data_IF_755877703932
#
_entry.id   IF_755877703932
#
_cell.length_a   1.000
_cell.length_b   1.000
_cell.length_c   1.000
_cell.angle_alpha   90.00
_cell.angle_beta   90.00
_cell.angle_gamma   90.00
#
_symmetry.space_group_name_H-M   'P 1'
#
loop_
_entity.id
_entity.type
_entity.pdbx_description
1 polymer ?
#
# COMPACT_ATOMS: atom_id res chain seq x y z
N UNK A 1 -9.79 12.75 -4.86
CA UNK A 1 -9.21 12.01 -3.51
C UNK A 1 -9.98 12.49 -2.41
N UNK A 2 -11.06 11.76 -1.95
CA UNK A 2 -12.38 12.50 -1.51
C UNK A 2 -12.16 12.50 -0.19
N UNK A 3 -13.39 13.32 0.65
CA UNK A 3 -13.52 13.07 2.31
C UNK A 3 -13.59 12.16 2.48
N UNK A 4 -13.75 10.89 2.22
CA UNK A 4 -14.42 9.80 2.49
C UNK A 4 -12.99 8.78 2.71
N UNK A 5 -11.52 8.65 2.10
CA UNK A 5 -10.10 8.29 2.68
C UNK A 5 -9.86 9.06 3.62
N UNK A 6 -9.86 10.17 3.82
CA UNK A 6 -9.34 10.52 5.34
C UNK A 6 -10.51 10.39 6.34
N UNK A 7 -11.57 9.77 6.13
CA UNK A 7 -12.65 9.12 7.33
C UNK A 7 -11.91 7.79 7.87
N UNK A 8 -11.74 7.19 6.69
CA UNK A 8 -10.72 5.67 7.16
C UNK A 8 -9.68 5.53 7.60
N UNK A 9 -8.62 6.93 7.20
CA UNK A 9 -7.37 7.64 7.78
C UNK A 9 -7.24 7.88 9.08
N UNK A 10 -8.12 8.65 9.66
CA UNK A 10 -8.91 8.92 10.44
C UNK A 10 -8.60 8.17 11.83
N UNK A 11 -8.99 6.80 11.30
CA UNK A 11 -9.03 5.86 12.64
C UNK A 11 -7.66 5.66 13.41
N UNK A 12 -6.46 6.25 12.71
CA UNK A 12 -5.44 5.81 13.13
C UNK A 12 -4.62 4.75 12.79
N UNK A 13 -5.54 3.52 12.19
CA UNK A 13 -4.94 2.21 11.92
C UNK A 13 -3.97 2.09 10.54
N UNK A 14 -4.27 2.49 9.86
CA UNK A 14 -3.30 2.63 8.91
C UNK A 14 -2.34 3.69 9.21
N UNK A 15 -1.20 4.17 8.33
CA UNK A 15 -0.49 4.85 8.20
C UNK A 15 -0.82 5.81 6.88
N UNK A 16 -0.99 5.32 5.69
CA UNK A 16 -1.28 6.04 4.36
C UNK A 16 -1.22 4.91 3.29
N UNK A 17 -1.93 5.47 2.23
CA UNK A 17 -2.43 4.97 1.18
C UNK A 17 -1.48 5.67 -0.05
N UNK A 18 -1.13 4.72 -1.19
CA UNK A 18 -0.78 5.18 -2.48
C UNK A 18 -1.94 4.74 -3.73
N UNK A 19 -2.14 5.14 -4.33
CA UNK A 19 -2.75 4.69 -5.69
C UNK A 19 -1.65 5.05 -7.08
N UNK A 20 -1.62 3.68 -8.13
CA UNK A 20 -1.01 3.50 -9.45
C UNK A 20 -2.12 3.13 -10.28
N UNK A 21 -1.76 3.23 -11.30
CA UNK A 21 -2.25 2.70 -12.63
C UNK A 21 -0.80 1.81 -13.64
N UNK A 22 -0.67 1.04 -13.24
CA UNK A 22 0.28 0.22 -13.99
C UNK A 22 1.71 1.25 -13.07
N UNK A 23 2.85 1.59 -13.69
CA UNK A 23 4.09 1.99 -13.13
C UNK A 23 3.24 3.65 -12.72
N UNK A 24 2.38 4.48 -13.45
CA UNK A 24 1.80 5.82 -12.67
C UNK A 24 1.50 5.96 -11.56
N UNK A 25 2.29 6.82 -10.27
CA UNK A 25 1.65 6.84 -9.45
C UNK A 25 0.65 8.66 -10.06
N UNK A 26 -1.03 7.83 -9.14
CA UNK A 26 -1.90 8.87 -9.23
C UNK A 26 -2.39 10.09 -7.97
N UNK A 27 -2.25 8.99 -6.99
CA UNK A 27 -2.40 10.09 -6.03
C UNK A 27 -2.18 9.13 -4.62
N UNK A 28 -1.68 9.86 -3.52
CA UNK A 28 -1.22 9.48 -1.94
C UNK A 28 -1.76 9.95 -0.90
N UNK A 29 -2.19 9.71 0.35
CA UNK A 29 -2.67 10.31 1.50
C UNK A 29 -2.17 9.71 2.88
N UNK A 30 -1.26 10.29 3.65
CA UNK A 30 -1.31 10.29 4.83
C UNK A 30 -1.54 10.22 5.50
N UNK A 31 -1.87 9.44 7.32
CA UNK A 31 -2.86 9.86 8.45
C UNK A 31 -1.77 11.08 9.13
N UNK A 32 -2.78 12.10 9.96
CA UNK A 32 -1.87 12.64 10.76
C UNK A 32 -0.62 13.67 10.51
N UNK A 33 -0.38 13.48 9.35
CA UNK A 33 0.45 14.10 8.26
C UNK A 33 0.10 14.91 7.08
N UNK A 34 -0.18 16.33 7.34
CA UNK A 34 -0.21 17.51 6.15
C UNK A 34 0.93 17.33 5.42
N UNK A 35 1.15 16.66 4.22
CA UNK A 35 2.04 17.03 3.22
C UNK A 35 1.87 17.08 1.86
N UNK A 36 1.01 17.61 1.49
CA UNK A 36 0.96 18.72 0.32
C UNK A 36 1.86 18.58 -0.78
N UNK A 37 3.12 18.06 -0.32
CA UNK A 37 4.29 17.69 -1.35
C UNK A 37 4.94 16.86 -1.42
N UNK A 38 4.94 15.76 -0.21
CA UNK A 38 5.65 14.97 -0.23
C UNK A 38 4.99 13.59 -1.18
N UNK A 39 6.01 12.82 -1.68
CA UNK A 39 6.09 11.55 -2.67
C UNK A 39 6.17 10.09 -1.75
N UNK A 40 5.14 10.28 -0.54
CA UNK A 40 5.09 9.17 0.29
C UNK A 40 4.48 8.12 0.09
N UNK A 41 4.72 6.55 0.26
CA UNK A 41 4.44 5.53 -0.13
C UNK A 41 4.50 5.31 -1.50
N UNK A 42 5.92 5.60 -2.33
CA UNK A 42 5.88 5.93 -3.38
C UNK A 42 6.77 4.72 -3.89
N UNK A 43 6.45 3.78 -4.61
CA UNK A 43 7.10 2.24 -5.07
C UNK A 43 8.44 2.56 -5.97
N UNK A 44 9.51 2.02 -5.59
CA UNK A 44 11.05 2.54 -6.39
C UNK A 44 11.03 1.21 -6.24
N UNK A 45 11.66 0.56 -7.70
CA UNK A 45 11.53 1.01 -8.57
C UNK A 45 9.96 1.13 -9.04
N UNK A 46 9.69 2.23 -9.47
CA UNK A 46 7.90 2.29 -9.84
C UNK A 46 7.71 1.21 -10.96
N UNK A 47 8.41 1.18 -11.91
CA UNK A 47 8.33 0.05 -12.82
C UNK A 47 7.77 -1.72 -12.44
N UNK A 48 8.46 -1.84 -11.19
CA UNK A 48 7.63 -3.04 -10.47
C UNK A 48 6.24 -3.14 -10.69
N UNK A 49 5.36 -2.21 -10.71
CA UNK A 49 3.77 -1.80 -10.13
C UNK A 49 3.07 -2.25 -11.80
N UNK A 50 3.44 -2.68 -12.68
CA UNK A 50 3.12 -3.44 -13.75
C UNK A 50 3.07 -4.67 -13.50
N UNK A 51 4.06 -5.56 -12.68
CA UNK A 51 4.06 -6.56 -13.02
C UNK A 51 4.30 -7.14 -11.02
N UNK A 52 3.52 -6.75 -10.11
CA UNK A 52 3.95 -7.00 -8.77
C UNK A 52 3.31 -7.84 -8.55
N UNK A 53 1.84 -8.05 -8.88
CA UNK A 53 1.39 -9.89 -8.60
C UNK A 53 2.21 -10.70 -9.78
N UNK A 54 2.15 -10.62 -10.91
CA UNK A 54 3.24 -11.45 -11.58
C UNK A 54 4.29 -12.35 -11.33
N UNK A 55 4.10 -13.47 -11.93
CA UNK A 55 5.53 -14.58 -11.32
C UNK A 55 6.85 -13.75 -11.54
N UNK A 56 7.08 -13.30 -12.75
CA UNK A 56 8.18 -12.29 -12.48
C UNK A 56 8.22 -11.11 -11.23
N UNK A 57 7.11 -10.25 -11.34
CA UNK A 57 7.16 -9.49 -10.10
C UNK A 57 7.42 -10.48 -8.80
N UNK A 58 7.13 -11.25 -8.05
CA UNK A 58 7.13 -12.00 -7.55
C UNK A 58 8.45 -12.08 -7.27
N UNK A 59 9.04 -12.98 -8.20
CA UNK A 59 10.91 -13.38 -8.47
C UNK A 59 11.41 -12.40 -7.94
N UNK A 60 11.29 -11.34 -8.83
CA UNK A 60 12.14 -9.94 -8.90
C UNK A 60 12.18 -9.37 -7.16
N UNK A 61 11.16 -9.72 -6.42
CA UNK A 61 10.41 -9.13 -5.42
C UNK A 61 11.11 -9.63 -4.04
N UNK A 62 11.19 -10.96 -4.45
CA UNK A 62 12.09 -12.24 -3.62
C UNK A 62 13.48 -11.72 -3.74
N UNK A 63 14.28 -11.54 -4.43
CA UNK A 63 15.66 -11.60 -4.30
C UNK A 63 15.91 -9.64 -4.28
N UNK A 64 15.26 -8.47 -5.04
CA UNK A 64 15.38 -7.50 -4.84
C UNK A 64 14.15 -6.16 -3.93
N UNK A 65 13.20 -7.30 -3.12
CA UNK A 65 12.55 -6.52 -2.42
C UNK A 65 11.67 -5.19 -3.63
N UNK A 66 11.10 -4.46 -2.46
CA UNK A 66 11.11 -3.18 -3.09
C UNK A 66 10.79 -1.12 -1.76
N UNK A 67 11.31 -0.61 -2.43
CA UNK A 67 10.99 0.59 -1.21
C UNK A 67 9.72 1.24 -1.73
N UNK A 68 9.34 1.65 -0.58
CA UNK A 68 8.44 2.66 -0.34
C UNK A 68 9.05 3.61 0.13
N UNK A 69 9.11 4.94 -0.53
CA UNK A 69 10.06 6.00 -0.76
C UNK A 69 11.58 5.39 -0.16
N UNK A 70 11.94 6.03 0.90
CA UNK A 70 13.34 5.45 1.18
C UNK A 70 13.15 4.14 2.14
N UNK A 71 12.07 3.75 2.51
CA UNK A 71 12.10 2.81 3.62
C UNK A 71 12.12 1.22 2.38
N UNK A 72 13.07 0.62 2.83
CA UNK A 72 13.12 -0.71 2.40
C UNK A 72 12.12 -1.43 2.89
N UNK A 73 11.00 -2.32 2.28
CA UNK A 73 10.30 -3.31 2.07
C UNK A 73 10.24 -4.79 1.59
N UNK A 74 10.58 -5.74 2.17
CA UNK A 74 10.45 -7.10 1.93
C UNK A 74 9.37 -8.29 1.06
N UNK A 75 9.24 -8.42 0.32
CA UNK A 75 8.22 -9.47 0.26
C UNK A 75 7.87 -10.66 1.09
N UNK A 76 6.95 -11.02 1.47
CA UNK A 76 5.99 -11.79 2.16
C UNK A 76 5.58 -13.15 1.14
N UNK A 77 4.59 -12.88 0.78
CA UNK A 77 3.62 -13.94 0.21
C UNK A 77 2.88 -12.61 -0.95
N UNK A 78 2.26 -13.52 -1.96
CA UNK A 78 0.81 -13.05 -2.86
C UNK A 78 0.07 -13.83 -2.41
N UNK A 79 -1.42 -13.29 -2.31
CA UNK A 79 -2.53 -14.10 -1.52
C UNK A 79 -3.80 -13.52 -2.53
N UNK A 80 -4.97 -13.89 -2.30
CA UNK A 80 -6.08 -13.28 -3.26
C UNK A 80 -6.96 -12.83 -1.82
N UNK A 81 -7.84 -11.79 -2.68
CA UNK A 81 -8.47 -11.36 -1.27
C UNK A 81 -10.06 -11.79 -2.25
N UNK A 82 -11.02 -12.98 -1.80
CA UNK A 82 -11.99 -13.30 -2.63
C UNK A 82 -12.86 -12.06 -2.46
N UNK A 83 -12.98 -11.74 -1.33
CA UNK A 83 -14.44 -10.68 -1.00
C UNK A 83 -14.07 -9.32 -2.41
N UNK A 84 -12.95 -8.66 -2.37
CA UNK A 84 -12.35 -7.68 -3.08
C UNK A 84 -12.12 -7.94 -4.21
N UNK A 85 -12.11 -9.40 -5.07
CA UNK A 85 -11.49 -10.32 -6.06
C UNK A 85 -10.12 -9.43 -7.00
N UNK A 86 -9.15 -9.57 -5.70
CA UNK A 86 -7.81 -8.48 -5.72
C UNK A 86 -7.18 -9.64 -5.67
N UNK A 87 -5.66 -9.18 -5.97
CA UNK A 87 -4.39 -10.27 -5.84
C UNK A 87 -3.48 -9.21 -4.97
N UNK A 88 -3.50 -9.79 -3.44
CA UNK A 88 -2.82 -9.34 -2.63
C UNK A 88 -1.35 -9.46 -2.33
N UNK A 89 -0.63 -8.40 -2.09
CA UNK A 89 1.09 -8.72 -1.92
C UNK A 89 1.28 -8.38 -1.08
N UNK A 90 1.89 -8.79 -0.35
CA UNK A 90 2.14 -8.84 1.70
C UNK A 90 3.93 -8.07 1.87
N UNK A 91 3.78 -7.32 2.10
CA UNK A 91 4.99 -6.30 2.15
C UNK A 91 5.29 -6.04 3.31
N UNK A 92 6.37 -6.89 3.96
CA UNK A 92 6.88 -6.07 5.61
C UNK A 92 8.19 -5.14 5.55
N UNK A 93 7.76 -4.27 6.32
CA UNK A 93 8.85 -3.43 6.56
C UNK A 93 9.83 -3.13 7.85
N UNK A 94 10.61 -2.42 8.43
CA UNK A 94 10.93 -2.05 9.70
C UNK A 94 9.87 -1.91 10.91
N UNK A 95 10.30 -1.96 12.14
CA UNK A 95 9.47 -1.95 12.93
C UNK A 95 10.29 -1.02 13.85
N UNK A 96 10.45 0.18 13.25
CA UNK A 96 11.50 1.53 14.53
C UNK A 96 10.55 2.36 14.87
N UNK A 97 10.62 2.47 16.35
CA UNK A 97 9.80 3.38 17.01
C UNK A 97 10.48 4.92 16.46
N UNK A 98 11.32 4.92 16.68
CA UNK A 98 12.51 6.16 16.22
C UNK A 98 12.23 6.33 15.36
N UNK A 99 11.44 6.20 13.67
CA UNK A 99 11.11 6.53 12.70
C UNK A 99 9.68 6.21 12.81
N UNK A 100 8.79 7.57 13.15
CA UNK A 100 7.77 6.80 13.02
C UNK A 100 6.41 7.28 11.58
N UNK A 101 7.47 7.38 10.05
CA UNK A 101 6.94 7.59 8.90
C UNK A 101 7.32 6.58 8.05
N UNK A 102 7.84 5.42 9.17
CA UNK A 102 8.35 4.20 8.19
C UNK A 102 7.27 3.32 8.42
N UNK A 103 6.72 2.42 7.43
CA UNK A 103 5.85 1.39 7.09
C UNK A 103 6.76 0.17 7.99
N UNK A 104 5.93 -0.19 8.65
CA UNK A 104 6.36 -1.53 9.34
C UNK A 104 5.32 -2.77 8.60
N UNK A 105 4.70 -2.24 8.22
CA UNK A 105 4.09 -3.22 6.65
C UNK A 105 3.48 -2.38 5.99
N UNK A 106 2.91 -3.34 4.89
CA UNK A 106 2.75 -2.75 3.56
C UNK A 106 1.34 -3.93 2.70
N UNK A 107 0.48 -3.52 2.01
CA UNK A 107 0.09 -4.63 0.70
C UNK A 107 -0.30 -3.52 0.04
N UNK A 108 -0.24 -4.47 -1.51
CA UNK A 108 -0.29 -3.96 -2.90
C UNK A 108 -1.51 -5.05 -3.41
N UNK A 109 -2.49 -3.81 -3.39
CA UNK A 109 -4.23 -4.13 -3.86
C UNK A 109 -4.10 -4.48 -5.02
N UNK A 110 -4.10 -5.48 -5.72
CA UNK A 110 -4.26 -5.34 -7.56
C UNK A 110 -5.56 -5.47 -7.77
N UNK A 111 -6.28 -4.33 -8.12
CA UNK A 111 -8.08 -4.18 -8.43
C UNK A 111 -8.22 -4.93 -9.83
N UNK A 112 -9.44 -5.56 -9.82
CA UNK A 112 -10.01 -5.81 -11.58
C UNK A 112 -9.88 -5.14 -12.48
N UNK A 113 -10.16 -3.37 -11.98
CA UNK A 113 -9.72 -2.52 -12.75
C UNK A 113 -8.59 -1.97 -13.72
N UNK A 114 -7.38 -2.64 -12.91
CA UNK A 114 -5.95 -2.90 -13.21
C UNK A 114 -5.12 -1.84 -12.06
N UNK A 115 -5.77 -0.64 -10.93
CA UNK A 115 -5.34 0.03 -10.73
C UNK A 115 -4.35 -0.80 -9.42
N UNK A 116 -3.72 -0.63 -8.92
CA UNK A 116 -2.48 -0.52 -7.70
C UNK A 116 -2.86 0.10 -6.82
N UNK A 117 -3.31 -0.52 -5.59
CA UNK A 117 -3.61 0.63 -4.27
C UNK A 117 -2.22 0.22 -3.07
N UNK A 118 -1.70 0.81 -2.78
CA UNK A 118 -0.59 0.16 -1.58
C UNK A 118 -1.30 0.79 -0.31
N UNK A 119 -1.32 0.09 0.58
CA UNK A 119 -1.86 0.78 2.00
C UNK A 119 -0.78 0.31 2.77
N UNK A 120 -0.47 0.93 3.87
CA UNK A 120 0.69 0.55 4.51
C UNK A 120 0.43 1.05 6.40
N UNK A 121 0.53 0.54 7.02
CA UNK A 121 0.83 0.87 8.66
C UNK A 121 2.51 1.19 8.83
N UNK A 122 2.51 1.88 10.17
CA UNK A 122 3.28 2.52 10.65
C UNK A 122 3.52 1.46 11.89
N UNK A 123 4.91 1.97 12.55
CA UNK A 123 5.14 1.07 13.89
C UNK A 123 4.11 1.29 15.15
N UNK A 124 3.70 1.01 15.64
CA UNK A 124 2.82 0.62 17.09
C UNK A 124 1.76 0.36 16.29
N UNK A 125 1.24 0.07 15.14
CA UNK A 125 -0.36 0.16 14.45
C UNK A 125 -0.06 -1.82 14.03
N UNK A 126 -1.66 -2.07 14.38
CA UNK A 126 -1.36 -3.78 15.14
C UNK A 126 -1.50 -4.20 13.13
N UNK A 127 -0.68 -4.99 12.73
CA UNK A 127 -0.78 -5.31 11.24
C UNK A 127 -2.55 -6.19 10.69
N UNK A 128 -3.17 -6.73 11.46
CA UNK A 128 -4.73 -7.47 11.33
C UNK A 128 -5.29 -5.95 11.66
N UNK A 129 -5.73 -4.92 12.51
CA UNK A 129 -6.86 -4.24 12.22
C UNK A 129 -6.68 -3.09 11.37
N UNK A 130 -5.06 -3.02 10.70
CA UNK A 130 -4.26 -2.20 9.72
C UNK A 130 -5.23 -2.78 8.43
N UNK A 131 -5.26 -4.10 8.02
CA UNK A 131 -5.16 -4.79 7.30
C UNK A 131 -7.06 -4.91 6.33
N UNK A 132 -7.51 -5.27 8.04
CA UNK A 132 -9.45 -4.81 7.54
C UNK A 132 -9.49 -3.57 7.29
N UNK A 133 -8.84 -2.18 8.01
CA UNK A 133 -8.46 -1.19 7.34
C UNK A 133 -8.45 -0.79 5.65
N UNK A 134 -7.35 -1.03 5.61
CA UNK A 134 -7.08 -1.61 3.94
C UNK A 134 -7.86 -2.09 3.13
N UNK A 135 -8.58 -3.43 3.53
CA UNK A 135 -9.44 -3.74 2.85
C UNK A 135 -10.73 -2.67 2.46
N UNK A 136 -11.08 -1.95 3.71
CA UNK A 136 -12.44 -1.02 3.16
C UNK A 136 -11.48 0.15 2.29
N UNK A 137 -10.80 0.20 2.66
CA UNK A 137 -10.21 1.65 1.84
C UNK A 137 -10.39 1.40 0.59
N UNK A 138 -9.62 0.17 0.13
CA UNK A 138 -9.71 -0.53 -1.26
C UNK A 138 -11.23 -0.67 -1.92
N UNK A 139 -11.95 -1.62 -1.25
CA UNK A 139 -13.67 -1.74 -1.59
C UNK A 139 -14.22 -0.38 -1.63
N UNK A 140 -14.05 0.26 -0.78
CA UNK A 140 -14.40 1.85 -1.70
C UNK A 140 -13.82 2.44 -2.74
N UNK A 141 -12.29 2.60 -3.25
CA UNK A 141 -11.93 2.68 -3.97
C UNK A 141 -12.32 1.78 -5.33
N UNK A 142 -12.72 0.84 -5.26
CA UNK A 142 -13.39 0.23 -6.38
C UNK A 142 -14.26 0.01 -6.47
N UNK A 143 -14.90 0.72 -5.66
CA UNK A 143 -16.55 1.01 -5.94
C UNK A 143 -16.55 2.34 -6.74
N UNK A 144 -15.54 2.92 -6.84
CA UNK A 144 -15.67 4.49 -7.38
C UNK A 144 -14.51 4.20 -9.30
N UNK A 145 -14.60 3.00 -9.24
CA UNK A 145 -13.83 2.64 -10.82
C UNK A 145 -12.36 2.70 -10.83
N UNK A 146 -11.45 2.84 -9.56
CA UNK A 146 -10.22 2.42 -9.17
C UNK A 146 -9.65 0.92 -9.05
#
# INVERSE_FOLDING_TARGET
MDAWIEGYLGTGKVMGVAIYKGENHVASRLWAVDRSKSDYLQVVPPQIMNSIATKTGEDYLKTNGVNLNAYRCRFIKTDTDDELNCQVVYLAGKNDPAVPDQPAAAWVFCTPAGSQIVVAVGPGQANGAGYVMGVKIVEALIGTGY
#
